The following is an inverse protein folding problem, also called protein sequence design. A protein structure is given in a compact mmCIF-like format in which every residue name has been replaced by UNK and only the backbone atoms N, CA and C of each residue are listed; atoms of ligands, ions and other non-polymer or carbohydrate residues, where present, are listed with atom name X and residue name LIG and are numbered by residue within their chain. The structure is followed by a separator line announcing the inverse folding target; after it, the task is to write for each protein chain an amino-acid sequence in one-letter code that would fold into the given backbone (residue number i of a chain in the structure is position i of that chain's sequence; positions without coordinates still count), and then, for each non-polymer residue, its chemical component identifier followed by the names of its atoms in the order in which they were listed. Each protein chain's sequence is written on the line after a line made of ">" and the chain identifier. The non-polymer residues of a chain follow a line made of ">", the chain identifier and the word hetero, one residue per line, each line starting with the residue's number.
data_IF_256886140032
#
_entry.id   IF_256886140032
#
_cell.length_a   1.000
_cell.length_b   1.000
_cell.length_c   1.000
_cell.angle_alpha   90.00
_cell.angle_beta   90.00
_cell.angle_gamma   90.00
#
_symmetry.space_group_name_H-M   'P 1'
#
loop_
_entity.id
_entity.type
_entity.pdbx_description
1 polymer ?
#
# COMPACT_ATOMS: atom_id res chain seq x y z
N UNK A 1 -5.30 -9.71 -19.13
CA UNK A 1 -4.54 -10.60 -19.09
C UNK A 1 -4.78 -12.32 -19.25
N UNK A 2 -6.47 -12.30 -19.26
CA UNK A 2 -7.31 -13.53 -19.78
C UNK A 2 -6.35 -14.07 -21.50
N UNK A 3 -6.38 -12.99 -21.82
CA UNK A 3 -6.40 -12.99 -23.53
C UNK A 3 -5.11 -13.58 -24.07
N UNK A 4 -3.87 -13.40 -23.06
CA UNK A 4 -2.75 -13.32 -23.42
C UNK A 4 -2.78 -14.66 -23.09
N UNK A 5 -3.10 -15.02 -21.82
CA UNK A 5 -3.14 -16.44 -21.35
C UNK A 5 -3.49 -17.73 -22.38
N UNK A 6 -4.41 -17.37 -22.94
CA UNK A 6 -5.28 -18.19 -23.91
C UNK A 6 -4.42 -18.21 -25.21
N UNK A 7 -3.42 -16.91 -25.67
CA UNK A 7 -2.74 -16.94 -26.82
C UNK A 7 -1.53 -17.80 -26.46
N UNK A 8 -1.04 -17.80 -24.93
CA UNK A 8 0.39 -18.12 -24.42
C UNK A 8 1.55 -16.98 -24.71
N UNK A 9 0.59 -16.45 -24.73
CA UNK A 9 1.96 -15.24 -25.45
C UNK A 9 1.57 -13.58 -25.30
N UNK A 10 2.83 -12.83 -24.90
CA UNK A 10 2.16 -11.59 -24.95
C UNK A 10 3.08 -10.12 -25.83
N UNK A 11 3.33 -10.94 -26.87
CA UNK A 11 4.02 -10.87 -28.27
C UNK A 11 3.03 -11.19 -29.76
N UNK A 12 1.82 -10.24 -29.20
CA UNK A 12 0.41 -10.46 -29.89
C UNK A 12 -0.13 -9.10 -30.22
N UNK A 13 -0.32 -8.98 -31.38
CA UNK A 13 -1.77 -7.93 -31.51
C UNK A 13 -3.06 -8.69 -31.25
N UNK A 14 -3.91 -8.49 -30.38
CA UNK A 14 -5.36 -9.22 -30.10
C UNK A 14 -6.22 -8.72 -30.85
N UNK A 15 -6.24 -7.46 -31.60
CA UNK A 15 -7.11 -7.03 -32.42
C UNK A 15 -6.94 -7.53 -34.10
N UNK A 16 -5.84 -8.15 -34.12
CA UNK A 16 -5.72 -8.77 -35.75
C UNK A 16 -5.24 -9.69 -35.51
N UNK A 17 -4.25 -10.65 -34.74
CA UNK A 17 -3.92 -11.36 -34.74
C UNK A 17 -4.80 -13.03 -34.01
N UNK A 18 -3.84 -13.95 -34.67
CA UNK A 18 -5.32 -15.39 -34.17
C UNK A 18 -4.77 -15.90 -32.69
N UNK A 19 -5.41 -15.98 -31.95
CA UNK A 19 -5.23 -16.44 -30.81
C UNK A 19 -4.40 -18.18 -30.86
N UNK A 20 -5.29 -18.80 -31.94
CA UNK A 20 -4.58 -20.33 -32.15
C UNK A 20 -5.45 -20.38 -33.22
N UNK A 21 -5.29 -21.85 -33.13
CA UNK A 21 -5.88 -22.83 -34.32
C UNK A 21 -6.57 -23.48 -33.94
N UNK A 22 -8.19 -23.90 -34.72
CA UNK A 22 -8.68 -25.23 -34.22
C UNK A 22 -8.36 -26.18 -34.50
N UNK A 23 -9.39 -27.08 -34.30
CA UNK A 23 -8.48 -29.04 -34.59
C UNK A 23 -8.62 -29.04 -36.21
N UNK A 24 -9.25 -28.22 -37.11
CA UNK A 24 -9.39 -28.26 -38.51
C UNK A 24 -7.81 -27.12 -38.90
N UNK A 25 -7.26 -26.61 -38.16
CA UNK A 25 -6.58 -25.44 -38.57
C UNK A 25 -6.82 -24.23 -38.94
N UNK A 26 -8.13 -23.69 -38.57
CA UNK A 26 -8.94 -22.15 -38.91
C UNK A 26 -8.39 -21.32 -37.62
N UNK A 27 -8.07 -20.53 -38.50
CA UNK A 27 -7.80 -19.47 -37.01
C UNK A 27 -8.97 -19.02 -35.87
N UNK A 28 -8.51 -19.03 -35.05
CA UNK A 28 -9.36 -18.22 -33.21
C UNK A 28 -8.90 -17.27 -33.05
N UNK A 29 -9.91 -16.38 -33.19
CA UNK A 29 -9.51 -14.51 -32.85
C UNK A 29 -10.27 -14.63 -31.37
N UNK A 30 -9.62 -13.32 -31.04
CA UNK A 30 -10.29 -13.00 -29.78
C UNK A 30 -11.67 -12.84 -29.99
N UNK A 31 -12.35 -11.82 -30.62
CA UNK A 31 -13.60 -12.02 -30.80
C UNK A 31 -14.36 -13.60 -31.26
N UNK A 32 -13.97 -14.42 -31.18
CA UNK A 32 -14.25 -15.46 -31.56
C UNK A 32 -14.76 -16.38 -30.04
N UNK A 33 -14.14 -16.25 -29.24
CA UNK A 33 -14.14 -16.61 -27.71
C UNK A 33 -14.49 -15.66 -26.64
N UNK A 34 -14.50 -14.16 -27.38
CA UNK A 34 -14.62 -13.12 -25.67
C UNK A 34 -16.13 -13.22 -25.69
N UNK A 35 -16.64 -13.28 -24.44
CA UNK A 35 -18.42 -13.20 -24.47
C UNK A 35 -18.83 -11.77 -24.53
N UNK A 36 -19.64 -11.59 -25.37
CA UNK A 36 -20.85 -10.27 -25.74
C UNK A 36 -20.87 -9.82 -24.03
N UNK A 37 -20.92 -8.27 -23.95
CA UNK A 37 -21.30 -8.14 -22.52
C UNK A 37 -22.55 -8.23 -22.41
N UNK A 38 -23.35 -8.71 -22.83
CA UNK A 38 -25.18 -9.45 -22.73
C UNK A 38 -24.97 -10.54 -22.26
N UNK A 39 -23.85 -11.25 -22.49
CA UNK A 39 -23.76 -12.68 -21.72
C UNK A 39 -23.00 -12.71 -20.13
N UNK A 40 -22.48 -12.09 -20.27
CA UNK A 40 -21.57 -11.36 -18.94
C UNK A 40 -22.79 -10.77 -17.88
N UNK A 41 -23.46 -9.87 -18.64
CA UNK A 41 -24.71 -9.34 -17.59
C UNK A 41 -25.29 -10.59 -17.10
N UNK A 42 -26.35 -11.31 -18.13
CA UNK A 42 -26.97 -12.60 -18.07
C UNK A 42 -25.93 -13.43 -16.78
N UNK A 43 -24.75 -13.53 -17.06
CA UNK A 43 -24.56 -14.78 -15.92
C UNK A 43 -24.08 -13.87 -14.93
N UNK A 44 -23.75 -12.77 -14.62
CA UNK A 44 -23.61 -12.21 -13.52
C UNK A 44 -25.11 -12.14 -12.89
N UNK A 45 -25.99 -11.66 -13.76
CA UNK A 45 -27.29 -11.55 -12.67
C UNK A 45 -27.82 -12.88 -12.50
N UNK A 46 -27.53 -14.22 -12.92
CA UNK A 46 -27.94 -15.36 -12.57
C UNK A 46 -26.84 -15.97 -11.40
N UNK A 47 -25.28 -15.64 -11.20
CA UNK A 47 -24.82 -16.26 -10.68
C UNK A 47 -24.66 -15.31 -9.34
N UNK A 48 -24.26 -14.19 -9.51
CA UNK A 48 -24.46 -13.26 -8.07
C UNK A 48 -25.50 -12.83 -7.29
N UNK A 49 -26.03 -13.73 -6.75
CA UNK A 49 -27.11 -13.13 -5.93
C UNK A 49 -26.95 -12.72 -4.63
N UNK A 50 -28.00 -11.98 -4.26
CA UNK A 50 -28.38 -11.70 -2.48
C UNK A 50 -27.88 -12.43 -1.69
N UNK A 51 -27.95 -13.42 -1.65
CA UNK A 51 -28.08 -15.01 -0.97
C UNK A 51 -26.50 -15.04 -0.52
N UNK A 52 -25.45 -14.96 -1.43
CA UNK A 52 -24.20 -14.45 -2.01
C UNK A 52 -23.49 -13.58 -0.86
N UNK A 53 -24.00 -12.54 -0.80
CA UNK A 53 -23.39 -11.45 0.30
C UNK A 53 -24.14 -11.30 1.34
N UNK A 54 -25.03 -12.29 1.53
CA UNK A 54 -25.49 -12.46 3.09
C UNK A 54 -24.85 -13.50 3.45
N UNK A 55 -24.39 -14.47 3.05
CA UNK A 55 -23.49 -15.50 3.80
C UNK A 55 -22.21 -14.83 3.81
N UNK A 56 -21.37 -14.25 2.75
CA UNK A 56 -20.41 -13.61 3.30
C UNK A 56 -20.01 -13.24 3.87
N UNK A 57 -21.02 -11.79 4.47
CA UNK A 57 -20.85 -11.17 5.32
C UNK A 57 -21.71 -11.03 6.41
N UNK A 58 -21.92 -12.29 6.81
CA UNK A 58 -23.02 -12.29 7.86
C UNK A 58 -21.96 -12.40 9.22
N UNK A 59 -21.02 -12.27 8.91
CA UNK A 59 -19.94 -12.28 10.48
C UNK A 59 -18.61 -11.79 10.66
N UNK A 60 -18.85 -10.82 9.79
CA UNK A 60 -17.80 -9.87 8.94
C UNK A 60 -17.00 -8.85 10.48
N UNK A 61 -17.85 -8.75 11.47
CA UNK A 61 -17.52 -8.23 12.46
C UNK A 61 -16.68 -9.39 13.72
N UNK A 62 -17.00 -10.35 13.24
CA UNK A 62 -16.35 -11.51 14.15
C UNK A 62 -14.99 -11.88 13.90
N UNK A 63 -14.56 -12.07 12.89
CA UNK A 63 -13.07 -12.29 12.54
C UNK A 63 -12.60 -13.41 12.30
N UNK A 64 -11.78 -13.97 11.58
CA UNK A 64 -11.06 -15.10 12.00
C UNK A 64 -10.62 -15.82 13.07
N UNK A 65 -9.60 -16.62 13.00
CA UNK A 65 -9.22 -17.12 14.39
C UNK A 65 -7.90 -16.35 15.19
N UNK A 66 -7.21 -15.82 13.73
CA UNK A 66 -6.14 -15.46 14.07
C UNK A 66 -6.20 -13.90 14.34
N UNK A 67 -7.24 -13.41 14.06
CA UNK A 67 -7.69 -11.90 14.45
C UNK A 67 -8.49 -12.26 16.11
N UNK A 68 -9.19 -13.14 16.01
CA UNK A 68 -9.71 -13.23 17.70
C UNK A 68 -8.53 -13.37 18.66
N UNK A 69 -7.42 -14.51 18.21
CA UNK A 69 -6.63 -14.83 19.46
C UNK A 69 -5.63 -13.65 19.32
N UNK A 70 -5.98 -12.41 18.73
CA UNK A 70 -4.89 -11.07 19.45
C UNK A 70 -5.18 -10.61 20.68
N UNK A 71 -4.37 -10.56 21.99
CA UNK A 71 -4.62 -10.06 22.64
C UNK A 71 -4.34 -8.59 22.75
N UNK A 72 -5.52 -8.19 22.97
CA UNK A 72 -5.55 -6.55 23.70
C UNK A 72 -5.12 -5.99 24.71
N UNK A 73 -4.38 -4.92 24.98
CA UNK A 73 -4.90 -4.28 26.58
C UNK A 73 -6.02 -3.85 26.53
N UNK A 74 -6.34 -3.77 28.02
CA UNK A 74 -7.80 -3.02 28.31
C UNK A 74 -7.47 -2.25 28.66
N UNK A 75 -7.93 -1.00 28.88
CA UNK A 75 -7.69 0.45 29.14
C UNK A 75 -8.11 1.39 28.23
N UNK A 76 -7.88 2.72 28.12
CA UNK A 76 -8.73 3.96 27.32
C UNK A 76 -7.43 4.31 26.14
N UNK A 77 -6.37 4.00 26.61
CA UNK A 77 -5.27 4.64 26.02
C UNK A 77 -4.53 3.70 25.15
N UNK A 78 -3.56 3.65 24.11
CA UNK A 78 -2.74 2.40 23.47
C UNK A 78 -1.34 2.45 25.01
N UNK A 79 -0.58 1.20 25.26
CA UNK A 79 0.45 1.17 26.03
C UNK A 79 1.06 0.95 24.78
N UNK A 80 2.42 1.77 24.62
CA UNK A 80 3.16 2.01 24.51
C UNK A 80 4.22 1.08 24.81
N UNK A 81 5.36 0.14 23.51
CA UNK A 81 6.14 -0.73 24.12
C UNK A 81 7.67 0.22 23.20
N UNK A 82 7.98 0.79 24.19
CA UNK A 82 9.75 1.50 23.42
C UNK A 82 10.14 0.94 22.76
N UNK A 83 10.41 -0.60 22.98
CA UNK A 83 11.61 -1.48 22.49
C UNK A 83 10.65 -2.00 21.06
N UNK A 84 9.88 -1.92 20.40
CA UNK A 84 9.30 -1.56 19.27
C UNK A 84 9.76 -1.12 18.04
N UNK A 85 10.51 -1.64 17.21
CA UNK A 85 11.23 -1.26 16.20
C UNK A 85 9.60 -1.05 14.71
N UNK A 86 8.75 -1.51 15.08
CA UNK A 86 8.09 -1.42 14.06
C UNK A 86 6.73 -0.02 14.17
N UNK A 87 6.68 0.15 15.63
CA UNK A 87 5.21 1.16 16.06
C UNK A 87 6.03 2.03 17.44
N UNK A 88 5.97 3.39 17.29
CA UNK A 88 6.80 4.14 18.44
C UNK A 88 5.47 5.34 18.34
N UNK A 89 5.75 5.92 19.87
CA UNK A 89 5.35 6.61 20.27
C UNK A 89 5.39 7.91 19.62
N UNK A 90 4.12 8.77 18.80
CA UNK A 90 4.96 9.84 17.79
C UNK A 90 5.49 11.24 18.49
N UNK A 91 5.96 11.76 18.84
CA UNK A 91 6.10 12.89 19.30
C UNK A 91 5.25 14.64 19.00
N UNK A 92 4.48 14.15 17.93
CA UNK A 92 3.87 15.36 17.46
C UNK A 92 2.69 15.55 18.61
N UNK A 93 2.68 15.00 19.71
CA UNK A 93 1.61 15.54 20.99
C UNK A 93 2.33 16.24 21.79
N UNK A 94 3.56 16.53 21.89
CA UNK A 94 4.52 16.65 22.86
C UNK A 94 4.72 18.12 23.46
N UNK A 95 4.16 18.58 24.97
CA UNK A 95 3.91 19.55 24.80
C UNK A 95 2.14 20.21 24.60
N UNK A 96 1.47 19.56 23.83
CA UNK A 96 0.11 20.08 23.48
C UNK A 96 -0.72 20.44 24.79
N UNK A 97 -1.89 21.67 24.62
CA UNK A 97 -2.55 21.87 25.66
C UNK A 97 -3.70 21.43 25.87
N UNK A 98 -4.09 20.78 26.27
CA UNK A 98 -6.08 20.61 26.20
C UNK A 98 -6.75 21.65 26.14
N UNK A 99 -6.57 22.94 26.35
CA UNK A 99 -7.18 24.12 25.36
C UNK A 99 -6.52 24.72 23.96
N UNK A 100 -6.73 24.95 22.97
CA UNK A 100 -6.22 25.39 22.26
C UNK A 100 -5.90 26.66 22.33
N UNK A 101 -4.60 26.60 21.49
CA UNK A 101 -4.12 28.37 21.44
C UNK A 101 -4.99 29.36 20.55
N UNK A 102 -4.19 30.50 20.77
CA UNK A 102 -4.96 31.61 19.46
C UNK A 102 -3.83 31.12 18.22
N UNK A 103 -4.83 31.69 17.24
CA UNK A 103 -4.11 32.02 16.30
C UNK A 103 -3.59 33.38 16.33
N UNK A 104 -2.25 33.38 15.71
CA UNK A 104 -1.61 34.43 15.25
C UNK A 104 -0.54 34.34 14.24
N UNK A 105 -0.45 35.52 13.45
CA UNK A 105 0.71 35.62 12.29
C UNK A 105 1.94 35.12 12.51
N UNK A 106 2.64 34.63 11.18
CA UNK A 106 3.51 33.86 11.28
C UNK A 106 4.71 34.97 10.37
N UNK A 107 5.49 35.69 11.28
CA UNK A 107 6.34 36.75 11.23
C UNK A 107 7.84 36.52 11.57
N UNK A 108 8.66 36.97 10.05
CA UNK A 108 10.09 36.57 10.09
C UNK A 108 10.88 34.67 9.75
N UNK A 109 9.46 33.94 9.56
CA UNK A 109 9.66 32.48 8.57
C UNK A 109 10.48 32.65 7.76
N UNK A 110 11.49 31.34 7.86
CA UNK A 110 12.20 31.29 6.62
C UNK A 110 11.47 29.69 5.91
N UNK A 111 11.86 29.88 4.05
CA UNK A 111 11.28 28.75 3.36
C UNK A 111 12.17 27.85 4.02
N UNK A 112 11.73 26.76 4.55
CA UNK A 112 12.20 25.25 4.52
C UNK A 112 12.54 24.49 3.11
N UNK A 113 11.49 24.22 2.21
CA UNK A 113 11.70 24.07 0.84
C UNK A 113 10.49 24.84 -0.38
N UNK A 114 10.86 24.81 -1.00
CA UNK A 114 10.35 25.23 -2.66
C UNK A 114 10.03 23.90 -3.65
N UNK A 115 8.75 23.93 -3.37
CA UNK A 115 8.61 22.09 -4.37
C UNK A 115 7.48 22.90 -5.31
N UNK A 116 7.81 22.21 -6.51
CA UNK A 116 6.95 22.27 -7.74
C UNK A 116 6.07 21.13 -7.99
N UNK A 117 5.13 21.51 -8.70
CA UNK A 117 3.47 20.95 -8.95
C UNK A 117 3.50 19.90 -9.24
N UNK A 118 4.05 18.84 -9.20
CA UNK A 118 4.40 17.44 -9.64
C UNK A 118 4.84 16.59 -8.42
N UNK A 119 5.59 17.47 -7.19
CA UNK A 119 6.09 17.10 -6.64
C UNK A 119 4.36 16.28 -5.18
N UNK A 120 4.31 14.80 -4.84
CA UNK A 120 3.72 14.26 -4.53
C UNK A 120 4.19 13.77 -2.35
N UNK A 121 3.68 13.12 -1.89
CA UNK A 121 3.96 12.52 -0.43
C UNK A 121 4.86 11.74 -1.02
N UNK A 122 4.85 10.88 -2.00
CA UNK A 122 5.84 10.04 -2.17
C UNK A 122 6.89 10.30 -2.62
N UNK A 123 7.46 11.71 -2.81
CA UNK A 123 9.17 12.11 -3.08
C UNK A 123 9.14 12.60 -0.96
N UNK A 124 8.33 13.03 -1.04
CA UNK A 124 8.96 13.18 0.59
C UNK A 124 9.35 11.93 1.68
N UNK A 125 8.42 11.66 2.01
CA UNK A 125 8.07 10.18 2.29
C UNK A 125 8.57 9.04 2.12
N UNK A 126 9.32 8.64 2.65
CA UNK A 126 10.00 7.30 2.42
C UNK A 126 9.40 6.08 1.70
N UNK A 127 9.53 5.19 0.64
CA UNK A 127 9.07 3.85 0.19
C UNK A 127 10.16 2.71 -0.15
N UNK A 128 9.50 1.93 -0.76
CA UNK A 128 10.40 0.49 -0.88
C UNK A 128 11.48 0.12 -0.17
N UNK A 129 12.56 -0.44 -0.06
CA UNK A 129 13.38 -1.50 0.70
C UNK A 129 14.06 -0.41 1.58
N UNK A 130 14.76 -0.99 3.25
CA UNK A 130 15.47 0.24 3.84
C UNK A 130 16.79 -0.56 3.39
N UNK A 131 17.86 0.43 2.77
CA UNK A 131 19.38 -0.29 2.88
C UNK A 131 19.95 -0.15 4.06
N UNK A 132 20.99 -1.14 4.20
CA UNK A 132 21.39 -1.09 5.29
C UNK A 132 22.30 0.29 6.20
N UNK A 133 23.03 1.00 4.95
CA UNK A 133 23.87 1.68 4.93
C UNK A 133 23.51 2.72 4.93
N UNK A 134 22.02 2.93 4.55
CA UNK A 134 21.10 4.38 5.02
C UNK A 134 20.78 4.73 6.52
N UNK A 135 20.95 6.11 6.87
CA UNK A 135 20.12 6.40 8.22
C UNK A 135 19.52 5.61 8.55
N UNK A 136 18.53 5.30 8.05
CA UNK A 136 17.33 4.48 8.69
C UNK A 136 18.05 2.89 8.70
N UNK A 137 18.51 2.54 7.79
CA UNK A 137 19.29 1.17 8.15
C UNK A 137 20.17 0.98 9.31
N UNK A 138 21.04 2.15 9.34
CA UNK A 138 21.39 2.30 10.80
C UNK A 138 21.38 2.08 11.96
N UNK A 139 19.55 3.04 12.29
CA UNK A 139 18.75 3.19 13.26
C UNK A 139 18.23 1.69 13.73
N UNK A 140 18.16 0.97 13.02
CA UNK A 140 17.35 -0.90 12.74
C UNK A 140 19.03 -1.06 13.70
N UNK A 141 19.83 -1.21 12.97
CA UNK A 141 21.05 -2.37 13.24
C UNK A 141 21.17 -1.67 14.77
N UNK A 142 21.24 -0.61 14.97
CA UNK A 142 21.65 -0.03 16.24
C UNK A 142 20.41 -0.30 17.12
N UNK A 143 19.22 -0.90 17.22
CA UNK A 143 18.41 -1.09 17.48
C UNK A 143 18.28 -3.01 17.18
N UNK A 144 19.18 -3.22 17.14
CA UNK A 144 19.35 -4.85 17.23
C UNK A 144 18.75 -5.91 16.12
N UNK A 145 18.01 -4.74 14.71
CA UNK A 145 17.25 -5.75 13.92
C UNK A 145 18.51 -6.24 13.30
N UNK A 146 18.21 -7.31 12.22
CA UNK A 146 18.93 -7.94 11.20
C UNK A 146 18.57 -7.22 10.18
N UNK A 147 19.50 -7.51 9.20
CA UNK A 147 19.65 -6.44 7.91
C UNK A 147 18.75 -7.50 7.36
N UNK A 148 18.46 -9.08 7.20
CA UNK A 148 17.17 -9.63 6.85
C UNK A 148 15.55 -9.10 7.70
N UNK A 149 15.65 -8.52 8.07
CA UNK A 149 14.45 -8.03 8.87
C UNK A 149 14.18 -6.70 8.90
N UNK A 150 15.14 -5.96 8.28
CA UNK A 150 14.28 -4.56 8.13
C UNK A 150 13.32 -4.19 7.66
N UNK A 151 12.52 -4.93 6.34
CA UNK A 151 11.51 -4.56 5.36
C UNK A 151 11.47 -3.65 4.76
N UNK A 152 10.24 -2.77 4.59
CA UNK A 152 10.51 -1.42 3.85
C UNK A 152 9.75 -0.43 5.05
N UNK A 153 10.09 0.89 4.27
CA UNK A 153 9.41 1.83 4.78
C UNK A 153 8.31 1.93 5.23
N UNK A 154 7.11 1.12 4.41
CA UNK A 154 5.51 0.74 4.36
C UNK A 154 5.03 0.11 5.76
N UNK A 155 6.08 -1.02 6.08
CA UNK A 155 6.07 -1.58 6.81
C UNK A 155 6.27 -1.31 8.49
N UNK A 156 7.09 -0.22 8.48
CA UNK A 156 7.37 0.23 9.73
C UNK A 156 7.18 1.86 9.50
N UNK A 157 5.79 2.19 9.04
CA UNK A 157 5.11 3.46 8.95
C UNK A 157 4.90 4.01 10.10
N UNK A 158 4.58 3.12 11.31
CA UNK A 158 4.09 3.60 12.50
C UNK A 158 5.49 4.11 13.90
N UNK A 159 6.69 3.62 12.82
CA UNK A 159 7.90 4.34 13.49
C UNK A 159 8.58 5.76 12.72
N UNK A 160 8.15 6.69 13.50
CA UNK A 160 8.97 8.06 12.54
C UNK A 160 9.96 7.94 12.76
N UNK A 161 10.98 7.52 13.70
CA UNK A 161 12.18 7.56 13.84
C UNK A 161 13.29 6.67 12.52
N UNK A 162 12.20 5.83 12.58
CA UNK A 162 12.25 5.33 10.54
C UNK A 162 11.85 6.22 9.45
N UNK A 163 10.66 6.69 9.84
CA UNK A 163 10.30 7.60 8.88
C UNK A 163 11.46 8.66 8.67
N UNK A 164 11.59 9.46 9.58
CA UNK A 164 11.93 10.53 9.23
C UNK A 164 13.39 10.38 8.76
N UNK A 165 14.10 9.14 8.93
CA UNK A 165 15.27 9.17 7.87
C UNK A 165 15.38 8.52 6.91
N UNK A 166 14.65 8.70 6.39
CA UNK A 166 13.86 8.09 4.68
C UNK A 166 13.38 9.37 4.42
N UNK A 167 13.14 10.57 5.29
CA UNK A 167 12.65 11.84 4.28
C UNK A 167 13.41 12.32 3.53
N UNK A 168 12.81 12.74 2.20
CA UNK A 168 13.49 13.08 0.76
C UNK A 168 14.47 12.06 0.61
N UNK A 169 14.65 10.71 0.51
CA UNK A 169 15.53 9.79 0.03
C UNK A 169 14.70 8.92 -1.31
N UNK A 170 13.86 9.39 -2.27
CA UNK A 170 13.33 9.46 -3.63
C UNK A 170 14.64 9.66 -4.30
N UNK A 171 14.85 9.02 -5.40
CA UNK A 171 15.58 9.32 -6.39
C UNK A 171 15.62 10.25 -7.25
N UNK A 172 13.85 10.35 -7.21
CA UNK A 172 13.29 11.42 -8.32
C UNK A 172 13.69 13.23 -8.11
N UNK A 173 13.82 13.09 -6.07
CA UNK A 173 13.67 14.89 -5.96
C UNK A 173 15.48 15.03 -6.03
N UNK A 174 15.04 15.76 -6.68
CA UNK A 174 16.26 16.78 -7.24
C UNK A 174 17.13 18.27 -6.49
N UNK A 175 17.75 18.68 -5.59
CA UNK A 175 17.95 19.53 -5.19
C UNK A 175 18.83 20.31 -6.37
N UNK A 176 18.07 21.86 -6.46
CA UNK A 176 18.88 22.62 -7.33
C UNK A 176 19.75 23.95 -6.57
#
# INVERSE_FOLDING_TARGET
>A
MVAYAIAGTVDIDLTKDPLGYDAQGKAVYLRDVWPTNKEIETFVRKNITAKMFKTRYADVFKGDKNWRGVTTSKGETYAWDNTSTYVQNPPYFVGMQKAAGSVSDIKGARVLGLFGDKITTDHISPAGSIKAASPAGKYLTDNKVAVADFNQYGTRRGNHEVMMRGTFANIRIRNH
#
